data_IF_906723294495
#
_entry.id   IF_906723294495
#
_cell.length_a   1.000
_cell.length_b   1.000
_cell.length_c   1.000
_cell.angle_alpha   90.00
_cell.angle_beta   90.00
_cell.angle_gamma   90.00
#
_symmetry.space_group_name_H-M   'P 1'
#
loop_
_entity.id
_entity.type
_entity.pdbx_description
1 polymer ?
#
# COMPACT_ATOMS: atom_id res chain seq x y z
N UNK A 1 -22.78 -16.86 17.77
CA UNK A 1 -23.54 -15.18 16.98
C UNK A 1 -23.00 -15.07 15.88
N UNK A 2 -23.83 -15.16 14.64
CA UNK A 2 -23.65 -14.62 13.25
C UNK A 2 -22.51 -13.73 13.06
N UNK A 3 -21.58 -13.55 12.30
CA UNK A 3 -20.90 -12.20 12.02
C UNK A 3 -21.46 -11.62 10.65
N UNK A 4 -22.47 -10.52 10.52
CA UNK A 4 -22.15 -10.10 8.97
C UNK A 4 -20.86 -9.96 8.22
N UNK A 5 -21.08 -10.44 6.96
CA UNK A 5 -20.26 -10.20 5.68
C UNK A 5 -19.42 -8.78 5.55
N UNK A 6 -18.31 -8.05 5.32
CA UNK A 6 -17.79 -6.86 5.04
C UNK A 6 -19.07 -5.52 3.78
N UNK A 7 -19.88 -6.43 3.63
CA UNK A 7 -20.51 -5.41 2.93
C UNK A 7 -21.68 -5.03 3.65
N UNK A 8 -22.42 -6.45 4.33
CA UNK A 8 -23.69 -5.91 5.64
C UNK A 8 -22.72 -4.91 6.73
N UNK A 9 -21.91 -5.52 7.09
CA UNK A 9 -21.37 -4.40 7.78
C UNK A 9 -21.07 -2.60 7.37
N UNK A 10 -20.54 -2.64 6.12
CA UNK A 10 -20.55 -1.23 5.82
C UNK A 10 -21.54 -0.80 5.71
N UNK A 11 -22.66 -1.41 4.91
CA UNK A 11 -23.95 -0.96 5.14
C UNK A 11 -24.62 -0.68 6.25
N UNK A 12 -24.33 -1.27 7.57
CA UNK A 12 -25.06 -0.76 8.99
C UNK A 12 -24.43 0.20 8.97
N UNK A 13 -23.00 0.72 9.28
CA UNK A 13 -21.94 1.37 9.36
C UNK A 13 -22.60 2.79 8.92
N UNK A 14 -22.93 2.84 7.45
CA UNK A 14 -23.16 3.93 6.76
C UNK A 14 -24.74 4.32 7.16
N UNK A 15 -25.42 3.73 7.85
CA UNK A 15 -26.93 4.43 8.05
C UNK A 15 -27.09 5.41 8.84
N UNK A 16 -26.26 5.45 10.23
CA UNK A 16 -25.99 6.69 11.33
C UNK A 16 -25.40 6.64 12.06
N UNK A 17 -24.34 7.87 12.35
CA UNK A 17 -23.46 7.77 13.17
C UNK A 17 -23.69 6.54 14.77
N UNK A 18 -24.89 6.48 15.01
CA UNK A 18 -25.28 5.39 16.37
C UNK A 18 -24.97 4.54 16.02
N UNK A 19 -25.33 3.85 14.64
CA UNK A 19 -24.87 2.66 14.00
C UNK A 19 -23.01 2.46 13.77
N UNK A 20 -22.93 3.27 13.46
CA UNK A 20 -21.55 3.13 13.15
C UNK A 20 -20.89 3.27 14.51
N UNK A 21 -21.30 4.04 15.95
CA UNK A 21 -20.70 3.27 16.96
C UNK A 21 -20.89 2.32 17.55
N UNK A 22 -21.94 1.84 17.52
CA UNK A 22 -22.51 0.94 18.06
C UNK A 22 -21.69 -0.78 17.54
N UNK A 23 -21.34 -0.69 16.11
CA UNK A 23 -20.37 -1.83 15.38
C UNK A 23 -19.08 -1.35 15.73
N UNK A 24 -18.82 -0.68 16.32
CA UNK A 24 -17.19 0.06 15.96
C UNK A 24 -16.07 -1.34 16.72
N UNK A 25 -16.62 -2.33 17.36
CA UNK A 25 -15.88 -3.52 17.66
C UNK A 25 -16.28 -4.59 16.85
N UNK A 26 -17.56 -4.58 15.77
CA UNK A 26 -17.55 -5.70 15.06
C UNK A 26 -16.36 -5.53 14.11
N UNK A 27 -16.21 -7.20 13.89
CA UNK A 27 -15.25 -7.39 13.23
C UNK A 27 -16.54 -8.13 11.48
N UNK A 28 -15.81 -8.31 10.38
CA UNK A 28 -16.35 -9.07 9.47
C UNK A 28 -16.21 -10.33 9.59
N UNK A 29 -17.65 -11.15 9.33
CA UNK A 29 -16.98 -12.43 8.70
C UNK A 29 -15.79 -13.40 8.09
N UNK A 30 -15.45 -12.84 7.09
CA UNK A 30 -14.10 -12.62 5.53
C UNK A 30 -13.00 -12.48 6.37
N UNK A 31 -12.78 -11.33 7.63
CA UNK A 31 -11.30 -11.01 8.12
C UNK A 31 -10.49 -12.35 8.40
N UNK A 32 -11.07 -13.95 8.21
CA UNK A 32 -11.09 -15.13 8.29
C UNK A 32 -10.84 -16.56 6.94
N UNK A 33 -11.14 -15.89 6.21
CA UNK A 33 -11.03 -16.58 4.79
C UNK A 33 -9.98 -16.62 4.01
N UNK A 34 -9.18 -17.95 3.27
CA UNK A 34 -8.09 -18.00 2.94
C UNK A 34 -7.87 -17.44 1.41
N UNK A 35 -9.13 -16.91 0.98
CA UNK A 35 -8.87 -16.63 -0.25
C UNK A 35 -9.58 -15.51 -0.64
N UNK A 36 -9.89 -14.60 -0.20
CA UNK A 36 -10.71 -13.11 -0.27
C UNK A 36 -9.69 -12.69 -1.13
N UNK A 37 -10.54 -11.90 -2.61
CA UNK A 37 -9.89 -11.32 -2.92
C UNK A 37 -9.70 -9.26 -2.67
N UNK A 38 -8.80 -9.13 -2.83
CA UNK A 38 -8.77 -7.32 -2.38
C UNK A 38 -9.27 -7.22 -3.19
N UNK A 39 -9.82 -5.69 -2.37
CA UNK A 39 -11.03 -4.57 -2.90
C UNK A 39 -10.08 -3.87 -3.56
N UNK A 40 -10.18 -2.96 -4.34
CA UNK A 40 -9.87 -1.80 -4.72
C UNK A 40 -10.42 -0.17 -4.46
N UNK A 41 -9.58 0.54 -3.48
CA UNK A 41 -9.70 1.32 -3.57
C UNK A 41 -9.39 3.19 -3.81
N UNK A 42 -10.13 3.52 -4.85
CA UNK A 42 -9.78 4.67 -5.72
C UNK A 42 -9.68 5.85 -5.08
N UNK A 43 -8.49 7.04 -5.01
CA UNK A 43 -8.36 8.26 -4.64
C UNK A 43 -8.02 8.85 -5.56
N UNK A 44 -8.47 10.38 -5.51
CA UNK A 44 -7.95 11.65 -6.21
C UNK A 44 -7.78 12.62 -5.67
N UNK A 45 -6.84 13.49 -6.21
CA UNK A 45 -6.27 14.73 -5.34
C UNK A 45 -8.32 15.95 -5.34
N UNK A 46 -8.83 15.95 -6.48
CA UNK A 46 -9.93 16.38 -6.66
C UNK A 46 -10.80 16.06 -6.73
N UNK A 47 -11.20 15.26 -5.64
CA UNK A 47 -12.11 14.42 -5.65
C UNK A 47 -13.19 15.32 -3.89
N UNK A 48 -13.18 15.97 -3.66
CA UNK A 48 -13.54 16.68 -2.13
C UNK A 48 -13.53 15.52 -1.16
N UNK A 49 -12.27 14.68 -1.01
CA UNK A 49 -11.95 13.83 -0.04
C UNK A 49 -12.69 12.61 -0.41
N UNK A 50 -13.55 12.39 -2.03
CA UNK A 50 -14.26 11.16 -1.69
C UNK A 50 -13.55 10.30 -2.42
N UNK A 51 -13.31 9.14 -2.17
CA UNK A 51 -12.77 7.75 -2.95
C UNK A 51 -13.92 7.15 -2.90
N UNK A 52 -13.52 5.82 -4.06
CA UNK A 52 -14.25 5.01 -4.35
C UNK A 52 -13.88 3.78 -4.00
N UNK A 53 -14.27 2.81 -3.40
CA UNK A 53 -14.29 1.23 -3.13
C UNK A 53 -15.24 0.33 -4.16
N UNK A 54 -14.02 -0.31 -4.41
CA UNK A 54 -14.99 -0.79 -5.64
C UNK A 54 -14.52 -2.96 -4.82
N UNK A 55 -15.52 -3.98 -4.46
CA UNK A 55 -15.54 -4.38 -4.34
C UNK A 55 -15.30 -5.52 -5.32
N UNK A 56 -15.02 -7.03 -4.98
CA UNK A 56 -14.55 -8.28 -5.44
C UNK A 56 -15.66 -8.42 -6.82
N UNK A 57 -17.37 -8.53 -6.50
CA UNK A 57 -18.47 -8.30 -7.21
C UNK A 57 -18.46 -7.15 -8.25
N UNK A 58 -17.71 -6.02 -8.26
CA UNK A 58 -17.77 -4.90 -8.72
C UNK A 58 -18.59 -4.00 -8.11
N UNK A 59 -19.88 -4.10 -6.90
CA UNK A 59 -20.49 -3.50 -6.30
C UNK A 59 -19.06 -1.78 -5.97
N UNK A 60 -19.53 -0.84 -5.86
CA UNK A 60 -18.97 0.55 -5.08
C UNK A 60 -19.16 1.14 -3.92
N UNK A 61 -18.80 1.59 -3.16
CA UNK A 61 -18.60 2.21 -2.07
C UNK A 61 -18.13 3.63 -2.06
N UNK A 62 -19.33 4.89 -1.55
CA UNK A 62 -18.29 6.02 -1.67
C UNK A 62 -18.06 5.86 -0.37
N UNK A 63 -16.75 6.74 0.00
CA UNK A 63 -15.97 6.96 1.67
C UNK A 63 -15.60 8.18 1.18
N UNK A 64 -15.92 8.81 2.74
CA UNK A 64 -14.87 10.23 3.13
C UNK A 64 -13.79 10.25 3.63
N UNK A 65 -12.35 10.13 3.04
CA UNK A 65 -11.27 9.74 3.40
C UNK A 65 -10.24 10.97 3.06
N UNK A 66 -10.29 12.11 4.31
CA UNK A 66 -9.45 13.23 3.65
C UNK A 66 -7.83 13.00 4.20
N UNK A 67 -7.58 11.46 4.85
CA UNK A 67 -6.30 11.47 4.92
C UNK A 67 -5.62 11.20 3.81
N UNK A 68 -6.48 10.66 2.80
CA UNK A 68 -5.89 10.33 1.46
C UNK A 68 -5.73 11.56 0.43
N UNK A 69 -6.08 12.66 0.90
CA UNK A 69 -5.69 13.93 0.00
C UNK A 69 -4.45 14.08 0.20
N UNK A 70 -3.35 14.59 -1.25
CA UNK A 70 -2.23 14.92 -1.70
C UNK A 70 -1.14 13.60 -1.22
N UNK A 71 -2.05 12.51 -0.80
CA UNK A 71 -0.79 11.58 -0.76
C UNK A 71 -0.82 10.52 -1.48
N UNK A 72 0.36 9.67 -1.55
CA UNK A 72 0.50 8.88 -2.28
C UNK A 72 0.98 7.23 -1.71
N UNK A 73 0.31 6.18 -1.73
CA UNK A 73 0.34 5.16 -1.17
C UNK A 73 1.65 4.35 -1.68
N UNK A 74 2.53 4.12 -0.76
CA UNK A 74 3.66 3.74 -1.03
C UNK A 74 3.23 1.74 -0.92
N UNK A 75 2.54 1.20 0.37
CA UNK A 75 2.51 0.12 0.67
C UNK A 75 1.26 -0.60 1.57
N UNK A 76 0.21 -1.38 1.12
CA UNK A 76 -0.61 -1.93 1.56
C UNK A 76 -0.85 -3.29 1.89
N UNK A 77 -1.05 -3.57 3.40
CA UNK A 77 -0.56 -4.39 4.50
C UNK A 77 -1.95 -5.03 4.84
N UNK A 78 -2.43 -6.24 5.09
CA UNK A 78 -3.20 -6.24 6.93
C UNK A 78 -4.34 -5.25 6.85
N UNK A 79 -4.93 -4.51 5.68
CA UNK A 79 -6.09 -3.72 5.92
C UNK A 79 -5.46 -2.17 6.32
N UNK A 80 -4.06 -2.27 6.46
CA UNK A 80 -3.21 -1.06 6.70
C UNK A 80 -2.39 -0.28 5.42
N UNK A 81 -2.72 0.95 5.48
CA UNK A 81 -2.03 1.91 3.96
C UNK A 81 -0.97 2.46 4.33
N UNK A 82 0.73 2.26 4.22
CA UNK A 82 1.64 3.28 4.07
C UNK A 82 1.42 4.34 3.35
N UNK A 83 0.95 5.80 3.85
CA UNK A 83 1.18 6.71 2.75
C UNK A 83 1.90 8.09 3.04
N UNK A 84 2.28 8.50 2.25
CA UNK A 84 3.53 9.71 2.37
C UNK A 84 2.92 10.65 1.64
N UNK A 85 2.96 12.20 2.19
CA UNK A 85 1.99 13.19 2.00
C UNK A 85 3.73 14.12 1.96
N UNK A 86 3.13 14.68 0.41
CA UNK A 86 4.45 15.66 0.29
C UNK A 86 4.25 17.12 0.93
N UNK A 87 5.13 17.95 1.22
CA UNK A 87 5.23 19.48 1.22
C UNK A 87 4.30 20.10 0.45
N UNK A 88 3.47 20.87 0.61
CA UNK A 88 2.69 21.83 -0.12
C UNK A 88 3.86 23.06 -0.51
N UNK A 89 4.24 23.52 -1.83
CA UNK A 89 4.91 24.66 -2.00
C UNK A 89 3.80 25.83 -1.93
N UNK A 90 3.72 27.06 -1.73
CA UNK A 90 3.56 28.26 -1.22
C UNK A 90 1.62 28.72 -2.42
N UNK A 91 1.01 29.00 -0.94
CA UNK A 91 -0.34 28.90 -1.37
C UNK A 91 -1.30 28.99 -1.20
N UNK A 92 -1.17 28.46 0.33
CA UNK A 92 -2.47 28.52 1.33
C UNK A 92 -2.14 29.01 2.35
N UNK A 93 -3.21 30.07 2.73
CA UNK A 93 -2.80 31.60 3.09
C UNK A 93 -2.68 31.22 5.03
N UNK A 94 -1.49 31.74 5.31
CA UNK A 94 -0.67 31.45 6.79
C UNK A 94 -2.04 31.55 7.81
N UNK A 95 -1.85 29.88 8.38
CA UNK A 95 -2.94 29.34 9.13
C UNK A 95 -1.98 28.75 10.59
N UNK A 96 -0.74 28.76 10.76
CA UNK A 96 0.43 28.55 11.04
C UNK A 96 0.86 27.01 10.85
N UNK A 97 2.38 26.87 11.14
CA UNK A 97 2.88 25.57 10.74
C UNK A 97 2.73 25.23 9.16
N UNK A 98 4.07 25.55 8.42
CA UNK A 98 4.56 24.96 7.03
C UNK A 98 5.54 24.16 7.50
N UNK A 99 4.75 22.76 7.62
CA UNK A 99 5.13 21.11 8.03
C UNK A 99 6.37 20.71 7.01
N UNK A 100 6.83 19.93 7.46
CA UNK A 100 7.94 18.89 6.58
C UNK A 100 6.61 18.05 5.78
N UNK A 101 7.73 17.21 4.89
CA UNK A 101 6.66 15.86 4.17
C UNK A 101 6.54 15.17 5.07
N UNK A 102 5.86 14.15 5.38
CA UNK A 102 5.12 13.33 6.46
C UNK A 102 4.86 11.86 5.93
N UNK A 103 5.10 10.60 6.55
CA UNK A 103 4.43 9.70 6.43
C UNK A 103 3.69 9.36 7.72
N UNK A 104 2.70 8.27 7.59
CA UNK A 104 1.82 7.45 8.38
C UNK A 104 1.19 6.31 8.22
N UNK A 105 0.57 6.05 8.65
CA UNK A 105 -0.04 4.48 8.77
C UNK A 105 -1.40 5.04 8.73
N UNK A 106 -2.48 4.65 7.88
CA UNK A 106 -3.74 4.45 8.02
C UNK A 106 -4.37 3.31 7.26
N UNK A 107 -5.76 3.21 8.29
CA UNK A 107 -6.59 2.16 8.30
C UNK A 107 -7.99 2.85 7.73
N UNK A 108 -8.32 2.54 6.54
CA UNK A 108 -9.44 3.27 5.95
C UNK A 108 -11.22 3.41 6.71
N UNK A 109 -11.13 2.02 6.70
CA UNK A 109 -11.98 1.73 7.63
C UNK A 109 -12.62 1.94 9.19
N UNK A 110 -11.07 1.64 9.99
CA UNK A 110 -11.80 2.40 11.20
C UNK A 110 -11.27 3.86 11.23
N UNK A 111 -10.38 4.46 9.80
CA UNK A 111 -10.28 5.72 10.04
C UNK A 111 -8.85 6.28 11.01
N UNK A 112 -8.33 5.09 11.62
CA UNK A 112 -7.20 5.06 12.43
C UNK A 112 -6.35 5.89 11.78
N UNK A 113 -5.55 6.56 12.13
CA UNK A 113 -4.13 7.58 11.53
C UNK A 113 -3.13 7.14 12.65
N UNK A 114 -1.85 6.80 12.36
CA UNK A 114 -0.54 6.37 13.12
C UNK A 114 0.41 7.26 12.57
N UNK A 115 1.38 8.50 13.11
CA UNK A 115 2.18 9.28 11.93
C UNK A 115 3.70 8.73 12.76
N UNK A 116 4.49 8.32 11.67
CA UNK A 116 6.03 7.98 11.50
C UNK A 116 6.68 9.30 12.00
N UNK A 117 7.69 8.85 12.67
CA UNK A 117 8.93 9.68 12.64
C UNK A 117 9.68 9.91 11.97
N UNK A 118 10.04 11.87 11.82
CA UNK A 118 11.21 12.23 11.07
C UNK A 118 11.17 11.46 9.57
N UNK A 119 10.11 11.40 8.79
CA UNK A 119 9.85 11.42 7.78
C UNK A 119 11.19 11.32 6.64
N UNK A 120 11.99 10.76 6.11
CA UNK A 120 13.40 11.05 5.54
C UNK A 120 13.05 11.58 4.14
N UNK A 121 12.17 12.03 3.61
CA UNK A 121 11.36 12.46 1.77
C UNK A 121 11.30 13.53 1.71
N UNK A 122 11.75 14.13 1.21
CA UNK A 122 10.98 15.17 0.54
C UNK A 122 10.34 14.85 -0.54
N UNK A 123 10.32 14.26 -1.65
CA UNK A 123 9.89 13.92 -2.44
C UNK A 123 9.96 12.47 -2.72
N UNK A 124 9.28 11.97 -3.72
CA UNK A 124 9.08 10.39 -4.00
C UNK A 124 9.46 10.81 -5.49
N UNK A 125 10.56 9.54 -5.75
CA UNK A 125 10.60 9.36 -7.40
C UNK A 125 10.60 7.43 -7.45
N UNK A 126 11.63 6.39 -7.11
CA UNK A 126 11.41 5.19 -7.18
C UNK A 126 11.21 4.16 -5.61
N UNK A 127 10.54 5.40 -4.83
CA UNK A 127 10.32 4.74 -4.01
C UNK A 127 9.04 3.50 -3.29
N UNK A 128 9.45 2.25 -3.23
CA UNK A 128 8.83 0.77 -2.98
C UNK A 128 8.84 0.52 -1.36
N UNK A 129 8.01 0.56 -0.73
CA UNK A 129 8.28 0.12 0.43
C UNK A 129 7.14 -1.46 0.46
N UNK A 130 7.49 -1.57 2.10
CA UNK A 130 6.76 -2.81 2.44
C UNK A 130 6.82 -2.78 3.86
N UNK A 131 6.19 -3.25 4.64
CA UNK A 131 6.15 -3.40 6.04
C UNK A 131 5.61 -5.04 7.02
N UNK A 132 6.46 -5.14 8.25
CA UNK A 132 6.43 -6.87 8.28
C UNK A 132 5.00 -6.85 8.74
N UNK A 133 4.13 -6.36 9.67
CA UNK A 133 3.21 -6.56 10.02
C UNK A 133 1.84 -5.67 10.80
N UNK A 134 0.76 -5.70 11.19
CA UNK A 134 0.18 -4.53 11.79
C UNK A 134 0.78 -3.42 12.18
N UNK A 135 0.60 -2.24 12.21
CA UNK A 135 1.95 -1.18 12.59
C UNK A 135 1.22 -0.89 14.01
N UNK A 136 0.48 -1.63 14.64
CA UNK A 136 -0.19 -1.74 16.19
C UNK A 136 0.43 -2.95 16.68
N UNK A 137 1.67 -3.76 16.06
CA UNK A 137 2.21 -4.67 16.77
C UNK A 137 3.80 -3.92 17.24
N UNK A 138 4.34 -4.02 18.35
CA UNK A 138 5.90 -4.23 18.78
C UNK A 138 7.01 -4.65 17.74
N UNK A 139 6.38 -6.00 16.65
CA UNK A 139 7.73 -5.98 16.05
C UNK A 139 7.51 -5.35 14.32
N UNK A 140 6.47 -4.80 14.65
CA UNK A 140 6.51 -3.78 13.18
C UNK A 140 7.52 -2.84 12.69
N UNK A 141 7.85 -3.36 11.65
CA UNK A 141 9.00 -2.74 10.62
C UNK A 141 9.08 -2.27 9.76
N UNK A 142 9.07 -1.30 9.08
CA UNK A 142 8.97 -0.19 8.07
C UNK A 142 10.11 -0.13 7.27
N UNK A 143 10.50 -0.90 5.64
CA UNK A 143 11.84 -0.73 4.67
C UNK A 143 11.40 0.10 3.78
N UNK A 144 11.70 0.78 3.41
CA UNK A 144 11.89 1.67 2.11
C UNK A 144 12.81 1.48 1.41
N UNK A 145 12.69 1.30 -0.18
CA UNK A 145 13.69 1.40 -0.64
C UNK A 145 13.74 2.22 -2.33
N UNK A 146 14.85 3.19 -2.00
CA UNK A 146 14.70 4.02 -3.59
C UNK A 146 15.59 3.83 -5.02
N UNK A 147 16.05 4.06 -5.62
CA UNK A 147 17.02 3.87 -6.39
C UNK A 147 17.20 5.44 -6.42
N UNK A 148 18.77 5.31 -6.11
CA UNK A 148 19.48 6.85 -6.42
C UNK A 148 19.89 6.89 -8.01
N UNK A 149 20.42 5.92 -8.31
CA UNK A 149 21.24 5.83 -9.83
C UNK A 149 21.50 4.26 -10.58
N UNK A 150 21.32 4.59 -11.07
CA UNK A 150 22.02 2.86 -12.11
C UNK A 150 22.83 1.96 -11.58
N UNK A 151 23.50 2.27 -10.51
CA UNK A 151 24.96 1.67 -9.76
C UNK A 151 23.95 1.52 -8.31
N UNK A 152 23.41 2.32 -7.18
CA UNK A 152 23.06 2.61 -5.99
C UNK A 152 21.42 2.40 -5.60
N UNK A 153 21.00 1.64 -4.66
CA UNK A 153 20.08 1.28 -4.14
C UNK A 153 20.40 2.24 -2.83
N UNK A 154 19.12 3.27 -2.34
CA UNK A 154 19.37 3.27 -0.90
C UNK A 154 18.44 2.53 0.54
N UNK A 155 18.22 2.09 1.05
CA UNK A 155 17.68 1.46 2.36
C UNK A 155 17.19 2.55 3.23
N UNK A 156 16.04 2.18 3.33
CA UNK A 156 15.69 3.18 4.87
C UNK A 156 14.62 1.96 5.50
N UNK A 157 15.41 2.05 7.01
CA UNK A 157 14.59 0.84 7.68
C UNK A 157 14.02 2.18 9.07
N UNK A 158 12.80 1.36 9.71
CA UNK A 158 12.09 2.15 11.05
C UNK A 158 11.53 1.10 11.57
N UNK A 159 12.12 0.72 12.90
CA UNK A 159 11.35 -0.16 13.85
C UNK A 159 10.48 0.76 14.95
N UNK A 160 9.36 -0.20 15.20
CA UNK A 160 8.44 0.60 15.80
C UNK A 160 9.26 0.73 17.24
N UNK A 161 9.16 2.19 17.96
CA UNK A 161 9.86 3.01 19.33
C UNK A 161 11.48 3.51 18.86
N UNK A 162 11.66 3.58 17.69
CA UNK A 162 12.94 3.69 17.45
C UNK A 162 12.56 5.35 16.69
N UNK A 163 13.10 6.66 17.18
CA UNK A 163 12.95 7.91 16.45
C UNK A 163 13.51 8.47 15.11
N UNK A 164 14.28 7.18 14.53
CA UNK A 164 15.23 7.92 13.39
C UNK A 164 15.31 6.77 12.74
N UNK A 165 14.74 6.92 11.43
CA UNK A 165 16.12 6.12 10.52
C UNK A 165 16.72 5.89 10.41
N UNK A 166 17.12 4.16 10.28
CA UNK A 166 18.79 3.53 9.82
C UNK A 166 17.95 3.55 8.50
N UNK A 167 19.88 4.19 7.85
CA UNK A 167 19.69 4.70 6.35
C UNK A 167 20.93 3.69 6.06
N UNK A 168 20.84 3.11 4.70
CA UNK A 168 22.31 2.54 4.19
C UNK A 168 22.43 2.59 2.67
N UNK A 169 23.27 3.33 1.83
CA UNK A 169 23.68 3.16 0.42
C UNK A 169 24.40 1.44 0.13
N UNK A 170 23.79 1.13 -1.07
CA UNK A 170 24.00 -0.42 -1.64
C UNK A 170 24.12 0.05 -2.64
N UNK A 171 25.54 -0.68 -3.04
CA UNK A 171 25.89 -0.71 -4.46
C UNK A 171 25.43 -2.06 -5.25
N UNK A 172 24.60 -1.71 -6.08
CA UNK A 172 23.55 -2.21 -7.31
C UNK A 172 24.00 -2.36 -8.31
N UNK A 173 24.73 -3.48 -9.23
CA UNK A 173 24.59 -3.87 -10.73
C UNK A 173 23.47 -4.69 -10.96
N UNK A 174 22.60 -3.91 -11.92
CA UNK A 174 21.96 -5.12 -12.83
C UNK A 174 20.45 -5.22 -12.04
N UNK A 175 20.09 -4.26 -11.13
CA UNK A 175 18.35 -4.54 -10.33
C UNK A 175 17.43 -3.51 -11.75
N UNK A 176 16.51 -3.76 -11.94
CA UNK A 176 16.00 -2.80 -12.94
C UNK A 176 14.74 -2.07 -11.82
N UNK A 177 13.89 -0.92 -12.66
CA UNK A 177 12.80 -0.56 -11.35
C UNK A 177 12.08 -1.59 -10.77
N UNK A 178 12.46 -1.28 -8.90
CA UNK A 178 11.40 -2.38 -8.19
C UNK A 178 9.90 -1.71 -8.50
N UNK A 179 9.12 -2.51 -8.66
CA UNK A 179 8.13 -2.63 -8.68
C UNK A 179 6.82 -2.94 -7.95
N UNK A 180 7.26 -3.75 -6.38
CA UNK A 180 7.00 -4.74 -5.45
C UNK A 180 7.71 -4.69 -4.70
N UNK A 181 7.02 -4.55 -3.57
CA UNK A 181 7.53 -5.23 -2.05
C UNK A 181 6.92 -5.78 -1.30
N UNK A 182 7.16 -6.41 -0.81
CA UNK A 182 6.77 -8.02 0.50
C UNK A 182 7.49 -7.57 1.45
N UNK A 183 6.49 -8.32 2.59
CA UNK A 183 7.64 -9.24 3.55
C UNK A 183 7.01 -10.67 3.99
N UNK A 184 7.81 -11.56 4.81
CA UNK A 184 7.53 -12.49 4.67
C UNK A 184 8.11 -13.08 6.03
N UNK A 185 7.27 -13.44 6.80
CA UNK A 185 6.74 -13.66 8.32
C UNK A 185 7.94 -14.78 9.03
N UNK A 186 7.71 -15.87 8.44
CA UNK A 186 8.47 -16.81 8.70
C UNK A 186 10.04 -16.89 8.57
N UNK A 187 10.12 -15.68 7.72
CA UNK A 187 11.78 -15.82 7.57
C UNK A 187 12.29 -14.74 8.28
N UNK A 188 11.17 -13.41 8.48
CA UNK A 188 11.54 -12.05 8.49
C UNK A 188 12.12 -11.57 7.95
N UNK A 189 11.64 -11.40 6.78
CA UNK A 189 12.96 -10.85 5.24
C UNK A 189 11.54 -10.01 4.39
N UNK A 190 12.32 -9.15 4.22
CA UNK A 190 11.79 -7.94 2.86
C UNK A 190 12.35 -8.45 1.86
N UNK A 191 11.24 -8.53 0.54
CA UNK A 191 11.31 -9.33 -0.92
C UNK A 191 11.07 -7.69 -1.47
N UNK A 192 11.62 -7.19 -2.71
CA UNK A 192 11.81 -5.97 -3.30
C UNK A 192 11.64 -7.13 -4.59
N UNK A 193 11.07 -6.93 -5.49
CA UNK A 193 10.83 -7.16 -6.67
C UNK A 193 11.17 -6.45 -7.75
N UNK A 194 11.86 -6.79 -8.73
CA UNK A 194 11.90 -5.61 -9.98
C UNK A 194 10.96 -6.35 -11.35
N UNK A 195 11.48 -4.97 -12.37
CA UNK A 195 10.42 -5.89 -13.56
C UNK A 195 10.64 -7.03 -14.31
N UNK A 196 12.01 -7.63 -13.87
CA UNK A 196 12.36 -8.53 -14.60
C UNK A 196 12.60 -9.80 -13.76
N UNK A 197 12.18 -9.88 -12.78
CA UNK A 197 12.42 -10.81 -11.42
C UNK A 197 13.63 -11.27 -10.67
N UNK A 198 14.09 -10.18 -10.87
CA UNK A 198 14.65 -10.16 -10.13
C UNK A 198 14.45 -9.73 -8.66
N UNK A 199 15.38 -10.29 -7.53
CA UNK A 199 15.04 -9.92 -6.15
C UNK A 199 15.88 -9.47 -5.67
N UNK A 200 15.73 -8.21 -4.35
CA UNK A 200 16.58 -8.08 -3.65
C UNK A 200 15.96 -7.85 -2.20
N UNK A 201 16.37 -9.16 -1.29
CA UNK A 201 16.47 -9.40 -0.04
C UNK A 201 16.88 -8.48 1.22
N UNK A 202 16.17 -8.24 2.04
CA UNK A 202 16.68 -7.48 2.96
C UNK A 202 16.49 -8.07 4.71
N UNK A 203 16.92 -8.79 5.46
CA UNK A 203 16.65 -9.43 6.36
C UNK A 203 16.88 -8.32 7.79
N UNK A 204 16.24 -8.56 8.84
CA UNK A 204 16.54 -8.00 10.14
C UNK A 204 16.78 -9.04 10.88
N UNK A 205 17.81 -8.92 11.85
CA UNK A 205 18.12 -9.88 13.01
C UNK A 205 18.71 -9.42 14.39
N UNK A 206 17.34 -8.84 15.17
CA UNK A 206 17.84 -7.99 15.84
C UNK A 206 18.51 -6.35 15.38
N UNK A 207 19.44 -6.36 16.10
CA UNK A 207 20.49 -5.34 15.43
C UNK A 207 20.99 -5.07 14.39
N UNK A 208 21.05 -6.36 13.51
CA UNK A 208 21.63 -6.41 11.99
C UNK A 208 20.72 -6.40 11.36
N UNK A 209 20.70 -5.31 10.17
CA UNK A 209 20.65 -5.31 9.06
C UNK A 209 21.49 -5.94 7.78
N UNK A 210 21.22 -6.78 6.90
CA UNK A 210 21.78 -7.53 5.87
C UNK A 210 20.87 -7.93 4.86
N UNK A 211 21.25 -8.11 3.69
CA UNK A 211 20.79 -7.90 2.63
C UNK A 211 21.38 -9.08 1.11
N UNK A 212 20.99 -9.04 0.18
CA UNK A 212 21.06 -9.82 -0.70
C UNK A 212 21.02 -10.02 -2.29
N UNK A 213 21.26 -9.85 -2.94
CA UNK A 213 21.01 -10.16 -4.18
C UNK A 213 20.55 -11.63 -5.16
N UNK A 214 19.42 -12.20 -5.30
CA UNK A 214 18.87 -13.28 -6.01
C UNK A 214 18.15 -13.00 -7.61
N UNK A 215 18.09 -14.35 -8.03
CA UNK A 215 17.55 -14.24 -9.04
C UNK A 215 16.36 -14.78 -8.99
N UNK A 216 15.37 -14.78 -9.42
CA UNK A 216 14.21 -15.28 -9.85
C UNK A 216 14.52 -16.59 -10.63
N UNK A 217 13.95 -18.01 -10.17
CA UNK A 217 14.27 -18.72 -11.95
C UNK A 217 12.52 -19.48 -11.78
N UNK A 218 11.71 -19.54 -12.37
CA UNK A 218 10.46 -20.46 -12.04
C UNK A 218 10.85 -21.97 -13.08
N UNK A 219 12.07 -22.38 -13.44
CA UNK A 219 12.11 -23.67 -13.75
C UNK A 219 13.45 -24.61 -13.24
N UNK A 220 13.29 -24.47 -11.82
CA UNK A 220 14.26 -25.46 -11.59
C UNK A 220 13.27 -26.57 -10.86
N UNK A 221 12.63 -27.96 -11.08
CA UNK A 221 11.93 -28.62 -10.77
C UNK A 221 12.63 -29.29 -9.42
N UNK A 222 14.25 -28.98 -9.26
CA UNK A 222 14.91 -30.13 -7.81
C UNK A 222 14.99 -28.39 -7.19
N UNK A 223 15.09 -27.56 -7.28
CA UNK A 223 14.70 -26.33 -6.47
C UNK A 223 14.04 -25.57 -5.79
N UNK A 224 14.07 -24.71 -4.45
CA UNK A 224 13.03 -24.68 -3.96
C UNK A 224 11.81 -23.80 -5.19
N UNK A 225 11.18 -24.54 -4.76
CA UNK A 225 9.19 -24.06 -5.58
C UNK A 225 9.27 -22.33 -5.13
N UNK A 226 9.16 -21.69 -6.47
CA UNK A 226 8.36 -20.14 -6.22
C UNK A 226 7.73 -20.39 -4.55
N UNK A 227 8.19 -19.27 -3.49
CA UNK A 227 7.62 -19.37 -2.27
C UNK A 227 6.36 -18.32 -2.52
N UNK A 228 6.69 -17.58 -3.65
CA UNK A 228 5.33 -16.50 -3.73
C UNK A 228 4.77 -16.80 -5.04
N UNK A 229 3.30 -16.17 -5.28
CA UNK A 229 3.10 -16.39 -6.51
C UNK A 229 2.68 -14.87 -6.77
N UNK A 230 3.26 -14.18 -8.37
CA UNK A 230 3.09 -12.91 -8.36
C UNK A 230 2.15 -12.57 -9.37
N UNK A 231 1.64 -11.45 -9.36
CA UNK A 231 -0.02 -11.35 -9.82
C UNK A 231 0.17 -9.69 -10.31
N UNK A 232 1.73 -9.66 -12.04
CA UNK A 232 1.52 -8.52 -12.70
C UNK A 232 0.41 -8.18 -13.43
N UNK A 233 0.62 -6.76 -13.31
CA UNK A 233 -0.82 -6.58 -14.21
C UNK A 233 -2.08 -6.68 -13.53
N UNK A 234 -2.67 -6.77 -12.21
CA UNK A 234 -3.60 -7.15 -11.68
C UNK A 234 -4.87 -6.19 -12.29
N UNK A 235 -4.67 -4.86 -11.90
CA UNK A 235 -5.39 -3.91 -12.43
C UNK A 235 -6.14 -4.28 -13.86
N UNK A 236 -5.31 -4.55 -14.89
CA UNK A 236 -5.61 -5.02 -16.12
C UNK A 236 -6.47 -6.34 -16.32
N UNK A 237 -6.14 -7.34 -15.38
CA UNK A 237 -6.37 -8.65 -15.59
C UNK A 237 -7.97 -8.82 -14.75
N UNK A 238 -7.93 -8.05 -13.93
CA UNK A 238 -9.56 -7.78 -13.07
C UNK A 238 -10.14 -6.52 -13.88
N UNK A 239 -10.49 -6.61 -15.57
CA UNK A 239 -10.73 -4.94 -15.91
C UNK A 239 -11.12 -4.20 -15.11
N UNK A 240 -10.66 -3.86 -14.31
CA UNK A 240 -10.53 -2.71 -13.15
C UNK A 240 -10.98 -1.19 -13.81
N UNK A 241 -10.57 -0.92 -15.04
CA UNK A 241 -10.77 0.37 -15.85
C UNK A 241 -12.64 0.20 -15.93
N UNK A 242 -13.11 -1.03 -16.45
CA UNK A 242 -14.64 -1.36 -16.31
C UNK A 242 -15.26 -1.16 -15.31
N UNK A 243 -15.22 -1.92 -14.32
CA UNK A 243 -15.29 -1.65 -12.86
C UNK A 243 -16.02 -0.59 -12.56
N UNK A 244 -14.72 0.33 -12.24
CA UNK A 244 -14.61 1.83 -12.08
C UNK A 244 -15.62 2.96 -13.01
N UNK A 245 -15.72 2.23 -13.79
CA UNK A 245 -16.73 3.09 -14.79
C UNK A 245 -16.04 4.20 -15.92
N UNK A 246 -14.76 3.98 -15.91
CA UNK A 246 -13.91 4.79 -16.70
C UNK A 246 -13.76 4.21 -17.83
N UNK A 247 -14.15 3.25 -18.41
CA UNK A 247 -14.19 2.70 -19.98
C UNK A 247 -14.55 3.48 -21.15
N UNK A 248 -14.63 4.77 -21.02
CA UNK A 248 -15.83 5.25 -21.86
C UNK A 248 -14.58 6.57 -22.53
N UNK A 249 -14.96 6.78 -23.88
CA UNK A 249 -13.79 7.67 -24.11
C UNK A 249 -13.59 9.09 -23.60
N UNK A 250 -14.87 9.41 -23.19
CA UNK A 250 -14.06 10.73 -21.91
C UNK A 250 -13.37 10.40 -21.04
N UNK A 251 -12.86 9.34 -20.91
CA UNK A 251 -11.67 8.51 -19.65
C UNK A 251 -9.90 8.34 -20.43
N UNK A 252 -9.81 8.33 -21.67
CA UNK A 252 -8.94 7.95 -22.08
C UNK A 252 -7.35 8.78 -21.98
N UNK A 253 -7.97 10.29 -21.07
CA UNK A 253 -7.20 11.07 -20.77
C UNK A 253 -6.44 10.75 -19.22
N UNK A 254 -6.92 9.53 -18.55
CA UNK A 254 -6.24 9.38 -17.16
C UNK A 254 -5.21 8.59 -17.23
N UNK A 255 -4.36 8.89 -16.37
CA UNK A 255 -3.16 8.03 -16.01
C UNK A 255 -3.83 7.59 -14.93
N UNK A 256 -3.02 6.23 -14.20
CA UNK A 256 -3.21 5.22 -13.05
C UNK A 256 -2.05 4.97 -12.66
N UNK A 257 -1.51 5.44 -11.02
CA UNK A 257 -0.90 4.67 -10.20
C UNK A 257 -1.54 3.95 -9.22
N UNK A 258 -1.33 2.72 -8.91
CA UNK A 258 -1.70 1.40 -8.01
C UNK A 258 -0.90 1.06 -7.12
N UNK A 259 -0.87 1.10 -6.03
CA UNK A 259 -0.14 0.45 -4.66
C UNK A 259 -0.96 -0.94 -4.78
N UNK A 260 -0.25 -2.01 -4.56
CA UNK A 260 0.06 -3.81 -4.35
C UNK A 260 -0.55 -3.58 -3.23
N UNK A 261 -0.89 -5.47 -2.67
CA UNK A 261 -0.82 -5.89 -1.46
C UNK A 261 -0.56 -7.08 -1.42
N UNK A 262 -0.37 -7.61 -0.28
CA UNK A 262 0.23 -8.97 0.23
C UNK A 262 -1.57 -9.54 -0.14
N UNK A 263 -1.35 -11.11 -0.87
CA UNK A 263 -2.92 -11.77 -0.66
C UNK A 263 -2.10 -13.36 0.10
N UNK A 264 -3.36 -13.73 0.11
CA UNK A 264 -3.46 -15.33 0.40
C UNK A 264 -3.99 -16.03 -0.80
N UNK A 265 -3.33 -16.95 -1.67
CA UNK A 265 -4.25 -17.45 -2.28
C UNK A 265 -4.03 -19.49 -2.56
N UNK A 266 -4.95 -20.25 -2.01
CA UNK A 266 -4.75 -21.41 -1.71
C UNK A 266 -3.18 -22.01 -1.00
N UNK A 267 -3.47 -20.97 -0.03
CA UNK A 267 -2.69 -21.10 1.41
C UNK A 267 -1.08 -20.72 1.53
N UNK A 268 -0.84 -20.02 -0.14
CA UNK A 268 0.70 -19.58 -0.55
C UNK A 268 0.68 -18.14 -0.41
N UNK A 269 1.52 -17.52 0.08
CA UNK A 269 1.67 -15.88 -0.40
C UNK A 269 1.54 -15.65 -1.65
N UNK A 270 0.58 -14.54 -2.27
CA UNK A 270 0.87 -13.78 -3.03
C UNK A 270 0.74 -12.36 -3.36
N UNK A 271 1.06 -11.68 -4.25
CA UNK A 271 1.54 -10.49 -4.50
C UNK A 271 0.93 -9.70 -5.60
N UNK A 272 0.45 -8.87 -5.42
CA UNK A 272 -0.19 -7.96 -6.45
C UNK A 272 1.09 -7.11 -6.70
N UNK A 273 1.34 -6.35 -7.99
CA UNK A 273 2.57 -5.33 -7.93
C UNK A 273 1.96 -4.18 -7.94
N UNK A 274 3.00 -3.04 -7.95
CA UNK A 274 2.27 -1.79 -7.99
C UNK A 274 2.22 -1.45 -9.50
N UNK A 275 1.33 -0.54 -10.59
CA UNK A 275 1.04 -0.67 -11.63
C UNK A 275 0.68 0.89 -12.00
N UNK A 276 1.98 1.24 -13.30
CA UNK A 276 1.88 2.58 -13.81
C UNK A 276 1.24 2.51 -14.92
N UNK A 277 0.14 2.66 -15.20
CA UNK A 277 -0.92 2.90 -16.27
C UNK A 277 -0.73 4.79 -16.87
N UNK A 278 -0.52 4.72 -18.31
CA UNK A 278 -0.10 5.62 -18.87
C UNK A 278 -2.08 6.17 -19.76
N UNK A 279 -1.88 7.14 -19.96
CA UNK A 279 -2.70 7.41 -20.82
C UNK A 279 -2.65 7.59 -22.48
N UNK A 280 -3.33 7.30 -23.39
CA UNK A 280 -3.16 7.24 -24.77
C UNK A 280 -2.88 9.01 -25.21
N UNK A 281 -2.63 9.79 -24.44
CA UNK A 281 -2.96 11.07 -25.10
C UNK A 281 -0.74 11.56 -25.02
N UNK A 282 -0.74 12.27 -26.07
CA UNK A 282 0.54 12.70 -26.38
C UNK A 282 1.15 13.75 -25.60
N UNK A 283 0.11 14.51 -24.82
CA UNK A 283 0.75 15.49 -23.79
C UNK A 283 0.28 14.99 -22.24
N UNK A 284 1.60 14.04 -21.68
CA UNK A 284 1.78 13.50 -20.57
C UNK A 284 0.95 15.08 -19.42
N UNK A 285 0.87 16.34 -19.77
CA UNK A 285 1.33 17.24 -18.72
C UNK A 285 -0.64 17.47 -18.69
N UNK A 286 -1.19 17.03 -18.94
CA UNK A 286 -2.76 17.64 -18.96
C UNK A 286 -3.45 16.20 -18.83
N UNK A 287 -3.32 15.17 -18.13
CA UNK A 287 -4.15 13.70 -17.89
C UNK A 287 -4.44 13.77 -16.60
N UNK A 288 -5.61 13.73 -16.51
CA UNK A 288 -5.81 13.27 -14.95
C UNK A 288 -5.02 12.19 -13.97
N UNK A 289 -3.96 12.11 -12.78
CA UNK A 289 -4.01 11.16 -12.78
C UNK A 289 -4.82 10.57 -11.00
N UNK A 290 -4.96 9.25 -11.55
CA UNK A 290 -5.78 8.73 -10.25
C UNK A 290 -4.79 7.91 -9.45
N UNK A 291 -5.32 7.70 -8.32
CA UNK A 291 -4.13 7.02 -7.52
C UNK A 291 -5.58 5.31 -6.88
N UNK A 292 -4.92 4.31 -7.22
CA UNK A 292 -5.64 3.09 -6.20
C UNK A 292 -4.34 2.68 -5.51
N UNK A 293 -5.38 1.58 -4.79
CA UNK A 293 -4.73 0.94 -3.63
C UNK A 293 -5.67 -0.32 -3.83
N UNK A 294 -4.78 -1.74 -4.01
CA UNK A 294 -5.21 -3.16 -3.21
C UNK A 294 -5.08 -3.08 -1.48
N UNK A 295 -6.79 -3.47 -1.23
CA UNK A 295 -6.65 -3.36 -0.26
C UNK A 295 -7.58 -4.72 0.70
N UNK A 296 -7.44 -5.14 2.15
CA UNK A 296 -7.90 -6.37 2.59
C UNK A 296 -8.95 -5.43 3.40
N UNK A 297 -9.82 -5.73 3.18
CA UNK A 297 -11.11 -4.83 4.58
C UNK A 297 -10.76 -5.66 5.67
N UNK A 298 -10.44 -4.92 6.93
CA UNK A 298 -10.70 -4.64 8.18
C UNK A 298 -11.25 -3.91 8.84
N UNK A 299 -12.02 -4.33 9.94
CA UNK A 299 -12.92 -3.02 10.40
C UNK A 299 -12.98 -2.86 11.95
N UNK A 300 -12.12 -3.72 12.50
CA UNK A 300 -12.00 -3.20 14.12
C UNK A 300 -11.12 -2.11 14.49
N UNK A 301 -11.43 -1.37 16.04
CA UNK A 301 -11.10 0.03 15.86
C UNK A 301 -9.69 -0.68 16.77
N UNK A 302 -8.68 0.24 16.67
CA UNK A 302 -7.57 0.04 17.55
C UNK A 302 -7.26 1.03 18.54
N UNK A 303 -6.78 0.06 19.65
CA UNK A 303 -7.16 0.90 20.93
C UNK A 303 -5.95 2.25 20.84
N UNK A 304 -6.22 3.26 21.42
CA UNK A 304 -5.85 4.02 22.12
C UNK A 304 -4.21 4.40 22.10
N UNK A 305 -4.17 3.64 23.06
CA UNK A 305 -2.78 3.08 23.82
C UNK A 305 -1.83 2.55 22.45
N UNK A 306 -2.36 2.34 21.21
CA UNK A 306 -1.37 1.80 20.06
C UNK A 306 -1.48 2.69 18.74
N UNK A 307 -1.81 4.34 19.16
CA UNK A 307 -1.63 5.05 18.24
C UNK A 307 -0.84 5.95 18.42
N UNK A 308 0.49 5.58 18.77
CA UNK A 308 1.56 5.81 18.60
C UNK A 308 2.85 5.45 18.09
N UNK A 309 3.63 5.46 17.01
CA UNK A 309 5.35 4.99 16.56
C UNK A 309 6.25 5.08 17.82
#
# INVERSE_FOLDING_TARGET
MERLGPIELLSFRSVCKAWNSASSTASAKIESTPDFEPWFLLYDEDSDHKCQLVTETGKKFTMRLPELDGTTCLASNQGWLLLFKKQGLEGEAVGNCGGASSMFFFQPFSKTKIDLPGCPFSELSDHVAAFSCAPTSWACEVCVINRVNDYELKLHLLRRGDKEWFQHDIPCSGIDTIKCAAYRTDEQEFYFFDNRDRLFVVFTDHNLVGWRFSRWSPVDPTGPQPKFFVSKSYFMNTDMKKKLGLAMAEHEDVSFSTCGTQRKSGGKDSFVYNESISSNSIEESKSRQLKGVWIYPKFYRVPPKEETW
#
